data_IF_791978550209
#
_entry.id   IF_791978550209
#
_cell.length_a   1.000
_cell.length_b   1.000
_cell.length_c   1.000
_cell.angle_alpha   90.00
_cell.angle_beta   90.00
_cell.angle_gamma   90.00
#
_symmetry.space_group_name_H-M   'P 1'
#
loop_
_entity.id
_entity.type
_entity.pdbx_description
1 polymer ?
#
# COMPACT_ATOMS: atom_id res chain seq x y z
N UNK A 1 0.88 -24.30 -11.35
CA UNK A 1 2.35 -23.94 -11.86
C UNK A 1 2.39 -23.75 -12.76
N UNK A 2 1.82 -23.00 -13.63
CA UNK A 2 2.54 -22.49 -15.11
C UNK A 2 3.50 -21.45 -15.09
N UNK A 3 5.07 -22.50 -15.43
CA UNK A 3 6.15 -21.84 -15.30
C UNK A 3 6.14 -21.33 -17.34
N UNK A 4 6.23 -20.46 -17.79
CA UNK A 4 6.73 -19.77 -19.30
C UNK A 4 8.07 -19.44 -18.84
N UNK A 5 9.32 -20.63 -19.38
CA UNK A 5 10.33 -20.45 -19.23
C UNK A 5 10.80 -20.38 -20.81
N UNK A 6 11.18 -19.05 -20.85
CA UNK A 6 12.27 -18.56 -21.86
C UNK A 6 13.14 -17.96 -21.23
N UNK A 7 14.50 -18.97 -21.22
CA UNK A 7 15.61 -18.52 -21.05
C UNK A 7 15.74 -18.13 -19.62
N UNK A 8 16.87 -17.29 -18.96
CA UNK A 8 17.04 -16.88 -17.37
C UNK A 8 16.15 -16.26 -16.77
N UNK A 9 14.97 -15.85 -17.61
CA UNK A 9 13.52 -14.94 -17.11
C UNK A 9 12.67 -16.04 -16.48
N UNK A 10 12.42 -15.32 -15.13
CA UNK A 10 11.69 -16.06 -14.29
C UNK A 10 10.18 -15.01 -14.07
N UNK A 11 9.11 -15.38 -14.25
CA UNK A 11 8.16 -14.38 -14.40
C UNK A 11 7.26 -15.27 -12.96
N UNK A 12 6.88 -14.19 -12.24
CA UNK A 12 5.76 -14.12 -11.00
C UNK A 12 4.84 -13.42 -10.70
N UNK A 13 3.54 -14.18 -11.09
CA UNK A 13 2.11 -13.56 -11.15
C UNK A 13 1.69 -13.08 -9.96
N UNK A 14 1.56 -11.96 -9.45
CA UNK A 14 0.57 -11.26 -8.31
C UNK A 14 -0.16 -11.64 -7.91
N UNK A 15 -1.43 -12.06 -9.12
CA UNK A 15 -2.75 -12.29 -8.94
C UNK A 15 -2.74 -13.92 -8.41
N UNK A 16 -1.10 -15.19 -9.04
CA UNK A 16 -1.49 -16.23 -8.37
C UNK A 16 -0.63 -16.12 -7.01
N UNK A 17 -0.21 -15.01 -6.48
CA UNK A 17 0.03 -15.38 -5.21
C UNK A 17 -0.88 -15.77 -3.86
N UNK A 18 -0.45 -16.54 -3.06
CA UNK A 18 -1.02 -16.75 -2.44
C UNK A 18 -1.65 -15.82 -0.78
N UNK A 19 -2.51 -16.26 0.03
CA UNK A 19 -2.94 -15.16 0.74
C UNK A 19 -1.90 -14.02 1.47
N UNK A 20 -2.19 -12.90 0.80
CA UNK A 20 -0.80 -11.45 1.12
C UNK A 20 -1.56 -10.95 2.27
N UNK A 21 -2.70 -11.76 3.47
CA UNK A 21 -3.00 -11.29 4.26
C UNK A 21 -1.94 -10.65 5.70
N UNK A 22 -0.85 -11.55 5.38
CA UNK A 22 0.41 -10.77 6.49
C UNK A 22 1.80 -10.22 6.09
N UNK A 23 1.76 -9.84 4.84
CA UNK A 23 2.76 -9.54 3.98
C UNK A 23 2.38 -8.13 3.88
N UNK A 24 3.99 -7.02 4.32
CA UNK A 24 2.96 -5.68 4.10
C UNK A 24 3.53 -5.28 2.87
N UNK A 25 4.98 -5.66 1.90
CA UNK A 25 5.71 -6.05 0.50
C UNK A 25 4.61 -6.27 0.06
N UNK A 26 3.86 -7.16 -0.16
CA UNK A 26 3.02 -8.27 -1.23
C UNK A 26 1.55 -7.23 -1.33
N UNK A 27 1.21 -6.87 -0.15
CA UNK A 27 -0.01 -6.10 0.48
C UNK A 27 0.26 -4.46 -0.34
N UNK A 28 1.23 -3.75 -0.18
CA UNK A 28 2.06 -2.66 -1.30
C UNK A 28 1.49 -2.56 -2.48
N UNK A 29 2.44 -4.02 -3.43
CA UNK A 29 2.50 -4.14 -4.81
C UNK A 29 0.79 -4.37 -5.19
N UNK A 30 0.42 -5.39 -4.32
CA UNK A 30 -1.34 -5.16 -4.62
C UNK A 30 -2.06 -4.07 -4.38
N UNK A 31 -2.21 -2.86 -3.70
CA UNK A 31 -2.86 -1.83 -3.63
C UNK A 31 -2.77 -1.21 -4.87
N UNK A 32 -1.83 -1.04 -5.50
CA UNK A 32 -1.37 -0.53 -7.02
C UNK A 32 -2.25 -1.09 -8.08
N UNK A 33 -2.71 -2.29 -8.07
CA UNK A 33 -3.64 -2.96 -8.85
C UNK A 33 -5.06 -3.18 -8.54
N UNK A 34 -5.07 -2.93 -7.42
CA UNK A 34 -6.53 -3.42 -6.55
C UNK A 34 -7.29 -2.84 -7.05
N UNK A 35 -8.85 -2.42 -6.65
CA UNK A 35 -10.22 -1.81 -7.77
C UNK A 35 -10.33 -0.96 -6.80
N UNK A 36 -11.07 -0.02 -6.74
CA UNK A 36 -10.81 0.95 -6.02
C UNK A 36 -12.36 1.18 -4.58
N UNK A 37 -13.19 -0.04 -5.19
CA UNK A 37 -14.25 -0.76 -4.04
C UNK A 37 -13.48 -1.66 -2.65
N UNK A 38 -11.72 -1.88 -3.28
CA UNK A 38 -11.04 -3.26 -2.36
C UNK A 38 -10.34 -2.04 -1.75
N UNK A 39 -10.13 -1.17 -2.03
CA UNK A 39 -8.75 -0.09 -1.41
C UNK A 39 -8.93 0.13 0.09
N UNK A 40 -10.56 -0.18 0.38
CA UNK A 40 -10.12 0.54 2.03
C UNK A 40 -9.98 -0.53 2.64
N UNK A 41 -10.41 -2.01 2.67
CA UNK A 41 -10.18 -2.96 3.17
C UNK A 41 -8.22 -3.68 2.96
N UNK A 42 -7.84 -3.17 2.09
CA UNK A 42 -6.73 -3.31 2.39
C UNK A 42 -6.06 -2.29 2.75
N UNK A 43 -6.17 -1.32 2.80
CA UNK A 43 -5.62 -0.36 3.90
C UNK A 43 -5.45 -0.42 4.81
N UNK A 44 -6.46 -1.53 6.04
CA UNK A 44 -6.83 -1.31 6.79
C UNK A 44 -6.04 -2.82 6.96
N UNK A 45 -5.60 -4.00 6.44
CA UNK A 45 -4.66 -5.15 6.52
C UNK A 45 -3.24 -4.68 6.18
N UNK A 46 -2.90 -3.41 5.83
CA UNK A 46 -1.65 -2.99 5.59
C UNK A 46 -1.29 -2.15 6.71
N UNK A 47 -2.15 -1.56 7.36
CA UNK A 47 -1.73 -1.00 8.82
C UNK A 47 -1.83 -2.03 9.60
N UNK A 48 -2.35 -3.03 9.74
CA UNK A 48 -2.19 -4.28 10.70
C UNK A 48 -0.75 -4.49 10.69
N UNK A 49 -0.48 -4.79 9.37
CA UNK A 49 0.91 -5.68 8.72
C UNK A 49 1.87 -4.20 9.11
N UNK A 50 2.09 -3.04 9.67
CA UNK A 50 2.51 -2.14 9.74
C UNK A 50 3.08 -1.99 11.11
N UNK A 51 1.78 -1.79 11.50
CA UNK A 51 1.69 -2.33 13.38
C UNK A 51 2.24 -3.12 14.07
N UNK A 52 2.21 -4.67 13.06
CA UNK A 52 3.27 -5.67 13.45
C UNK A 52 4.51 -5.59 13.29
N UNK A 53 5.20 -4.92 12.61
CA UNK A 53 6.25 -4.28 12.77
C UNK A 53 7.32 -3.79 13.85
N UNK A 54 8.66 -3.93 13.86
CA UNK A 54 9.58 -3.04 15.25
C UNK A 54 9.33 -1.67 14.64
N UNK A 55 9.39 -1.14 15.98
CA UNK A 55 8.13 0.64 16.04
C UNK A 55 9.30 1.46 14.95
N UNK A 56 10.87 1.03 14.88
CA UNK A 56 11.23 1.74 13.85
C UNK A 56 11.05 1.58 12.45
N UNK A 57 10.42 0.81 12.26
CA UNK A 57 9.66 0.39 10.88
C UNK A 57 8.43 1.12 10.33
N UNK A 58 7.36 0.79 11.40
CA UNK A 58 6.12 1.57 11.24
C UNK A 58 5.74 2.71 10.40
N UNK A 59 6.44 3.37 11.20
CA UNK A 59 6.24 4.37 10.47
C UNK A 59 6.46 4.83 9.03
N UNK A 60 7.79 4.24 8.34
CA UNK A 60 8.10 4.19 6.98
C UNK A 60 6.84 3.24 6.33
N UNK A 61 6.60 2.47 6.93
CA UNK A 61 6.17 1.72 6.40
C UNK A 61 4.54 2.09 6.12
N UNK A 62 3.47 3.05 7.01
CA UNK A 62 2.91 3.87 6.64
C UNK A 62 2.74 4.85 5.65
N UNK A 63 4.33 5.48 5.43
CA UNK A 63 4.07 6.35 4.74
C UNK A 63 4.53 5.77 3.07
N UNK A 64 5.09 4.26 2.83
CA UNK A 64 4.42 3.65 2.01
C UNK A 64 3.51 3.69 1.28
N UNK A 65 2.59 3.18 2.34
CA UNK A 65 0.99 2.98 2.04
C UNK A 65 0.78 4.29 1.52
N UNK A 66 0.80 5.92 1.72
CA UNK A 66 0.27 6.71 1.81
C UNK A 66 0.73 7.07 0.01
N UNK A 67 2.23 6.80 -0.27
CA UNK A 67 2.83 6.99 -1.13
C UNK A 67 2.11 6.37 -2.28
N UNK A 68 1.96 5.29 -2.07
CA UNK A 68 1.41 4.27 -3.27
C UNK A 68 -0.28 4.49 -3.46
N UNK A 69 -0.83 5.30 -2.28
CA UNK A 69 -2.41 5.82 -2.67
C UNK A 69 -2.56 7.43 -3.40
N UNK A 70 -1.17 7.94 -3.26
CA UNK A 70 -1.08 8.91 -4.05
C UNK A 70 -1.08 8.95 -5.29
N UNK A 71 -0.06 7.68 -5.91
CA UNK A 71 0.27 7.25 -7.21
C UNK A 71 -1.07 6.73 -7.59
N UNK A 72 -1.78 6.13 -6.69
CA UNK A 72 -3.38 5.00 -7.33
C UNK A 72 -4.47 5.96 -7.64
N UNK A 73 -4.39 7.08 -6.93
CA UNK A 73 -5.69 8.38 -7.18
C UNK A 73 -4.77 9.71 -7.27
N UNK A 74 -4.15 9.80 -8.60
CA UNK A 74 -3.09 10.83 -9.03
C UNK A 74 -4.17 12.49 -9.55
N UNK A 75 -5.25 11.93 -9.53
CA UNK A 75 -6.61 13.01 -9.77
C UNK A 75 -7.13 13.41 -8.45
N UNK A 76 -6.77 13.15 -7.05
CA UNK A 76 -7.21 13.21 -6.19
C UNK A 76 -6.65 13.60 -5.19
N UNK A 77 -6.73 14.73 -4.40
CA UNK A 77 -5.97 15.81 -3.43
C UNK A 77 -5.90 15.09 -2.40
N UNK A 78 -4.35 14.71 -1.52
CA UNK A 78 -4.17 14.12 -0.11
C UNK A 78 -5.58 14.50 0.74
N UNK A 79 -6.38 15.68 0.75
CA UNK A 79 -6.98 15.67 1.73
C UNK A 79 -8.43 14.39 1.59
N UNK A 80 -8.98 14.62 0.08
CA UNK A 80 -9.52 13.86 0.05
C UNK A 80 -9.20 12.28 0.26
N UNK A 81 -8.22 11.89 -0.35
CA UNK A 81 -7.64 10.37 0.13
C UNK A 81 -7.64 9.94 1.73
N UNK A 82 -7.65 11.24 2.90
CA UNK A 82 -8.03 10.81 4.04
C UNK A 82 -9.17 10.73 4.38
N UNK A 83 -10.24 11.50 3.80
CA UNK A 83 -11.65 11.23 4.27
C UNK A 83 -11.72 10.17 3.87
N UNK A 84 -12.24 9.89 2.20
CA UNK A 84 -12.29 8.57 1.88
C UNK A 84 -12.13 7.23 2.66
N UNK A 85 -10.56 7.52 3.20
CA UNK A 85 -10.09 5.92 3.91
C UNK A 85 -9.61 6.24 5.34
N UNK A 86 -9.75 7.06 5.96
CA UNK A 86 -9.58 7.09 7.23
C UNK A 86 -8.36 7.60 7.64
N UNK A 87 -7.57 8.04 7.35
CA UNK A 87 -5.93 8.26 7.61
C UNK A 87 -5.70 9.12 8.33
N UNK A 88 -6.50 9.51 9.32
CA UNK A 88 -6.85 10.99 10.13
C UNK A 88 -5.01 10.62 11.21
N UNK A 89 -4.90 9.25 11.13
CA UNK A 89 -4.11 8.96 13.07
C UNK A 89 -2.65 9.42 11.81
N UNK A 90 -2.34 9.14 10.58
CA UNK A 90 -0.86 8.89 10.01
C UNK A 90 -0.22 10.28 9.74
N UNK A 91 -0.77 11.69 10.13
CA UNK A 91 -0.24 12.86 10.33
C UNK A 91 0.93 12.88 10.71
N UNK A 92 2.11 11.99 11.19
CA UNK A 92 3.15 11.78 12.16
C UNK A 92 4.20 11.47 10.74
N UNK A 93 4.10 10.88 9.34
CA UNK A 93 4.60 10.38 8.23
C UNK A 93 5.51 11.93 7.88
N UNK A 94 6.37 11.62 7.12
CA UNK A 94 7.21 12.95 6.71
C UNK A 94 6.77 13.10 5.25
N UNK A 95 6.12 12.24 4.68
CA UNK A 95 5.42 12.53 3.28
C UNK A 95 4.13 13.12 3.37
N UNK A 96 3.08 12.59 4.39
CA UNK A 96 1.70 13.56 4.77
C UNK A 96 1.82 15.18 5.30
N UNK A 97 3.35 15.47 6.04
CA UNK A 97 3.49 16.94 6.05
C UNK A 97 3.77 17.54 5.17
N UNK A 98 4.84 16.69 3.94
CA UNK A 98 4.64 17.45 2.44
C UNK A 98 3.77 17.61 2.15
N UNK A 99 3.07 16.82 1.50
CA UNK A 99 1.92 17.10 0.51
C UNK A 99 0.33 17.41 1.57
N UNK A 100 0.38 17.71 2.58
CA UNK A 100 -0.69 18.84 3.38
C UNK A 100 -0.60 19.59 3.15
N UNK A 101 0.68 19.97 3.12
CA UNK A 101 1.17 21.84 3.36
C UNK A 101 0.72 22.30 1.88
N UNK A 102 0.65 21.69 0.69
CA UNK A 102 0.51 21.62 -1.10
C UNK A 102 -1.06 22.13 -0.99
#
# INVERSE_FOLDING_TARGET
>A
MQQVQAGNLRSFYLDETPNTSNSIGLGLVRLVVESEANVQQRIKQLERCARALPVAQQRSAIELIEQALVYKFPKRPWRELEVMFGLTEWKQTRFYQEVSAE
#
